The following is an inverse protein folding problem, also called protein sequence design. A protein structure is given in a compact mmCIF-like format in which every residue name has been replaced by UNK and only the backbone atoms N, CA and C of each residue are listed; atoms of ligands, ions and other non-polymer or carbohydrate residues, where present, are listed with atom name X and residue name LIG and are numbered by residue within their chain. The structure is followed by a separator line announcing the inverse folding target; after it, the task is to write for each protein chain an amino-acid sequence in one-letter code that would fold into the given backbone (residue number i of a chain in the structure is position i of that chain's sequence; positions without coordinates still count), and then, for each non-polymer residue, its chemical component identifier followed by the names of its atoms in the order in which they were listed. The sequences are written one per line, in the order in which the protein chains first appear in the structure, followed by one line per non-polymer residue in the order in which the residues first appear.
data_IF_213312688245
#
_entry.id   IF_213312688245
#
_cell.length_a   1.000
_cell.length_b   1.000
_cell.length_c   1.000
_cell.angle_alpha   90.00
_cell.angle_beta   90.00
_cell.angle_gamma   90.00
#
_symmetry.space_group_name_H-M   'P 1'
#
loop_
_entity.id
_entity.type
_entity.pdbx_description
1 polymer ?
#
# COMPACT_ATOMS: atom_id res chain seq x y z
N UNK A 1 17.32 -13.87 -66.92
CA UNK A 1 18.28 -13.84 -65.64
C UNK A 1 17.95 -12.44 -65.23
N UNK A 2 16.55 -12.66 -64.45
CA UNK A 2 16.15 -11.17 -64.21
C UNK A 2 15.12 -11.64 -62.44
N UNK A 3 15.06 -12.87 -61.62
CA UNK A 3 14.42 -12.61 -60.57
C UNK A 3 14.90 -12.79 -58.63
N UNK A 4 16.49 -12.04 -59.09
CA UNK A 4 16.62 -11.96 -57.62
C UNK A 4 16.82 -10.91 -56.90
N UNK A 5 16.55 -9.59 -57.36
CA UNK A 5 16.51 -8.28 -56.87
C UNK A 5 14.54 -8.33 -55.94
N UNK A 6 14.35 -8.85 -55.74
CA UNK A 6 12.79 -9.08 -55.48
C UNK A 6 12.63 -9.85 -53.62
N UNK A 7 13.31 -10.24 -53.57
CA UNK A 7 13.92 -10.65 -51.75
C UNK A 7 14.37 -10.35 -51.26
N UNK A 8 15.24 -9.04 -51.10
CA UNK A 8 15.68 -8.30 -50.44
C UNK A 8 14.77 -7.19 -49.46
N UNK A 9 13.66 -7.05 -50.66
CA UNK A 9 12.60 -5.85 -50.11
C UNK A 9 11.69 -6.84 -48.70
N UNK A 10 11.20 -7.53 -49.03
CA UNK A 10 10.46 -8.56 -48.25
C UNK A 10 11.19 -8.77 -47.19
N UNK A 11 12.79 -9.35 -46.92
CA UNK A 11 13.12 -9.43 -45.73
C UNK A 11 13.55 -8.25 -45.00
N UNK A 12 13.41 -7.37 -45.64
CA UNK A 12 14.11 -5.79 -44.38
C UNK A 12 12.68 -5.88 -43.87
N UNK A 13 11.10 -5.32 -44.66
CA UNK A 13 10.01 -5.81 -44.01
C UNK A 13 9.61 -7.08 -42.72
N UNK A 14 9.57 -7.40 -43.21
CA UNK A 14 9.61 -8.88 -42.22
C UNK A 14 10.32 -8.56 -40.84
N UNK A 15 11.88 -8.35 -40.62
CA UNK A 15 12.93 -8.15 -39.76
C UNK A 15 12.33 -6.39 -38.98
N UNK A 16 11.82 -5.51 -39.68
CA UNK A 16 11.69 -4.47 -38.77
C UNK A 16 9.89 -4.64 -38.41
N UNK A 17 9.36 -5.68 -39.08
CA UNK A 17 7.75 -5.88 -38.22
C UNK A 17 7.92 -6.45 -36.74
N UNK A 18 9.02 -7.59 -36.95
CA UNK A 18 9.84 -8.55 -35.95
C UNK A 18 10.30 -7.39 -34.44
N UNK A 19 11.22 -6.91 -35.26
CA UNK A 19 12.05 -5.69 -34.16
C UNK A 19 10.73 -4.86 -33.78
N UNK A 20 9.56 -4.18 -34.45
CA UNK A 20 8.65 -3.48 -33.94
C UNK A 20 8.05 -4.66 -32.72
N UNK A 21 7.49 -5.42 -32.89
CA UNK A 21 7.14 -6.39 -32.24
C UNK A 21 8.05 -6.90 -30.75
N UNK A 22 8.99 -7.08 -30.56
CA UNK A 22 9.79 -6.93 -29.73
C UNK A 22 10.24 -5.29 -28.95
N UNK A 23 9.89 -4.38 -29.61
CA UNK A 23 10.23 -2.85 -28.32
C UNK A 23 8.90 -3.08 -28.29
N UNK A 24 7.27 -2.90 -28.53
CA UNK A 24 6.37 -3.09 -27.73
C UNK A 24 6.18 -3.89 -26.90
N UNK A 25 6.88 -5.39 -26.37
CA UNK A 25 6.27 -6.58 -25.81
C UNK A 25 7.62 -6.11 -24.65
N UNK A 26 8.92 -5.81 -24.90
CA UNK A 26 9.58 -5.04 -24.00
C UNK A 26 8.98 -3.90 -23.29
N UNK A 27 8.29 -2.97 -24.17
CA UNK A 27 8.00 -1.54 -23.69
C UNK A 27 6.67 -1.61 -22.40
N UNK A 28 5.84 -3.00 -22.85
CA UNK A 28 4.83 -3.08 -21.88
C UNK A 28 5.33 -4.26 -21.13
N UNK A 29 6.73 -5.17 -20.97
CA UNK A 29 6.97 -5.57 -19.76
C UNK A 29 7.67 -4.23 -18.97
N UNK A 30 8.15 -3.33 -19.33
CA UNK A 30 8.91 -2.10 -18.45
C UNK A 30 8.18 -1.59 -17.69
N UNK A 31 7.05 -1.03 -18.52
CA UNK A 31 6.05 -0.49 -18.10
C UNK A 31 5.15 -1.43 -16.35
N UNK A 32 5.44 -2.82 -17.07
CA UNK A 32 4.52 -3.62 -15.72
C UNK A 32 5.25 -3.96 -15.12
N UNK A 33 6.52 -3.80 -15.05
CA UNK A 33 7.79 -3.74 -13.77
C UNK A 33 7.73 -2.40 -13.01
N UNK A 34 7.82 -1.24 -14.12
CA UNK A 34 8.04 -0.09 -13.49
C UNK A 34 6.51 0.29 -12.58
N UNK A 35 5.23 -0.13 -12.72
CA UNK A 35 3.98 -0.30 -12.03
C UNK A 35 4.37 -0.60 -10.61
N UNK A 36 5.26 -2.25 -10.53
CA UNK A 36 5.98 -2.68 -8.97
C UNK A 36 6.46 -1.92 -8.00
N UNK A 37 7.53 -0.59 -8.67
CA UNK A 37 8.57 0.31 -8.00
C UNK A 37 8.05 1.38 -8.13
N UNK A 38 7.33 1.63 -7.48
CA UNK A 38 6.89 3.63 -7.78
C UNK A 38 6.93 4.11 -5.88
N UNK A 39 8.39 3.41 -5.47
CA UNK A 39 8.51 3.98 -4.16
C UNK A 39 9.55 5.41 -4.35
N UNK A 40 8.56 6.36 -4.65
CA UNK A 40 9.36 7.96 -5.00
C UNK A 40 9.22 8.45 -3.55
N UNK A 41 10.36 8.70 -2.62
CA UNK A 41 10.73 9.04 -1.66
C UNK A 41 10.36 10.79 -1.40
N UNK A 42 9.64 10.87 -0.74
CA UNK A 42 9.70 12.28 0.11
C UNK A 42 8.65 13.62 -0.26
N UNK A 43 7.49 14.02 -0.27
CA UNK A 43 7.73 14.69 0.93
C UNK A 43 7.65 14.98 2.31
N UNK A 44 8.62 15.27 3.12
CA UNK A 44 8.26 15.07 4.48
C UNK A 44 7.01 15.93 4.80
N UNK A 45 6.52 15.92 5.22
CA UNK A 45 5.34 16.43 6.37
C UNK A 45 4.07 16.28 5.91
N UNK A 46 3.89 15.15 6.82
CA UNK A 46 2.52 14.37 7.48
C UNK A 46 2.55 13.07 8.74
N UNK A 47 3.58 13.76 9.67
CA UNK A 47 3.46 13.40 10.36
C UNK A 47 2.43 12.82 11.28
N UNK A 48 2.46 11.49 11.50
CA UNK A 48 0.69 11.06 12.34
C UNK A 48 -0.40 11.06 11.95
N UNK A 49 -0.97 10.60 11.22
CA UNK A 49 -2.36 10.58 10.78
C UNK A 49 -3.14 10.00 12.84
N UNK A 50 -2.80 10.68 13.23
CA UNK A 50 -3.23 9.96 14.83
C UNK A 50 -4.77 10.02 15.06
N UNK A 51 -4.92 8.64 15.01
CA UNK A 51 -6.14 8.26 15.36
C UNK A 51 -6.49 8.74 16.84
N UNK A 52 -7.60 8.90 17.45
CA UNK A 52 -7.75 9.91 18.54
C UNK A 52 -6.88 9.14 19.62
N UNK A 53 -5.93 9.34 20.51
CA UNK A 53 -4.73 9.06 21.27
C UNK A 53 -4.26 7.78 20.47
N UNK A 54 -4.15 7.88 19.65
CA UNK A 54 -2.73 6.68 19.08
C UNK A 54 -2.67 7.17 17.56
N UNK A 55 -1.08 7.37 17.71
CA UNK A 55 0.15 7.75 16.77
C UNK A 55 0.50 6.17 16.39
N UNK A 56 0.10 6.12 14.72
CA UNK A 56 0.65 5.03 14.41
C UNK A 56 1.75 5.16 12.85
N UNK A 57 2.68 4.76 12.60
CA UNK A 57 4.00 4.78 11.97
C UNK A 57 4.04 3.17 11.28
N UNK A 58 4.21 3.27 9.76
CA UNK A 58 4.70 2.26 8.91
C UNK A 58 5.79 1.35 9.32
N UNK A 59 5.81 -0.01 9.15
CA UNK A 59 6.57 -0.67 9.53
C UNK A 59 8.05 -0.60 9.01
N UNK A 60 8.82 -0.80 9.05
CA UNK A 60 10.25 -1.34 8.25
C UNK A 60 10.81 -2.73 8.24
N UNK A 61 11.29 -2.97 6.98
CA UNK A 61 11.22 -2.28 5.73
C UNK A 61 9.87 -2.00 5.24
N UNK A 62 9.56 -1.30 4.30
CA UNK A 62 8.30 -0.80 3.59
C UNK A 62 7.26 -2.06 2.95
N UNK A 63 6.55 -1.84 3.86
CA UNK A 63 5.16 -3.04 3.25
C UNK A 63 5.26 -3.69 4.74
N UNK A 64 5.77 -3.85 5.66
CA UNK A 64 6.05 -4.55 6.90
C UNK A 64 4.56 -4.48 8.13
N UNK A 65 3.55 -3.67 7.59
CA UNK A 65 2.31 -3.50 7.96
C UNK A 65 2.31 -1.84 8.54
N UNK A 66 0.93 -1.71 9.35
CA UNK A 66 1.39 -0.12 10.11
C UNK A 66 1.51 -0.80 11.77
N UNK A 67 2.24 0.00 11.87
CA UNK A 67 2.14 -0.49 13.82
C UNK A 67 2.00 1.10 14.83
N UNK A 68 1.79 0.37 15.73
CA UNK A 68 1.21 1.34 17.32
C UNK A 68 2.45 2.22 17.67
N UNK A 69 2.67 3.22 16.94
CA UNK A 69 4.00 3.91 17.78
C UNK A 69 4.08 4.96 18.85
N UNK A 70 2.61 5.26 19.12
CA UNK A 70 2.68 6.45 20.19
C UNK A 70 1.36 6.50 20.80
N UNK A 71 0.52 5.88 21.67
CA UNK A 71 -0.88 6.21 22.40
C UNK A 71 -0.97 6.84 23.71
N UNK A 72 -2.01 7.72 23.26
CA UNK A 72 -2.67 8.24 24.82
C UNK A 72 -2.54 7.60 25.77
N UNK A 73 -2.01 7.91 27.14
CA UNK A 73 -1.80 7.39 28.38
C UNK A 73 -3.85 7.27 28.71
N UNK A 74 -3.92 6.16 29.73
CA UNK A 74 -5.45 6.03 30.32
C UNK A 74 -6.91 6.64 28.86
N UNK A 75 -6.38 6.63 27.68
CA UNK A 75 -7.02 6.50 26.46
C UNK A 75 -7.80 5.09 26.01
N UNK A 76 -8.74 5.08 25.32
CA UNK A 76 -9.57 3.97 24.99
C UNK A 76 -8.96 2.72 24.90
N UNK A 77 -8.03 3.11 23.33
CA UNK A 77 -6.83 2.37 23.26
C UNK A 77 -6.11 1.30 24.41
N UNK A 78 -5.57 2.12 25.26
CA UNK A 78 -4.81 1.30 26.26
C UNK A 78 -5.79 0.76 27.32
N UNK A 79 -6.96 1.05 27.55
CA UNK A 79 -8.00 0.20 28.59
C UNK A 79 -8.84 -0.79 27.51
N UNK A 80 -8.36 -0.82 26.35
CA UNK A 80 -9.10 -2.26 25.78
C UNK A 80 -7.47 -3.24 25.23
N UNK A 81 -6.29 -2.47 26.23
CA UNK A 81 -5.07 -3.53 26.28
C UNK A 81 -4.65 -3.35 24.45
N UNK A 82 -4.57 -2.27 23.94
CA UNK A 82 -3.41 -1.63 22.75
C UNK A 82 -2.35 -1.93 23.13
N UNK A 83 -1.01 -2.30 22.73
CA UNK A 83 0.31 -1.39 22.98
C UNK A 83 1.07 -1.07 21.86
N UNK A 84 1.98 0.24 22.54
CA UNK A 84 3.20 0.60 21.23
C UNK A 84 4.28 -1.07 21.07
N UNK A 85 3.81 -1.19 19.58
CA UNK A 85 4.32 -2.22 19.02
C UNK A 85 3.38 -2.76 18.49
N UNK A 86 2.26 -2.75 19.06
CA UNK A 86 1.50 -3.70 18.18
C UNK A 86 1.26 -3.47 16.68
N UNK A 87 1.29 -4.66 16.00
CA UNK A 87 1.02 -4.22 14.09
C UNK A 87 -0.81 -4.15 13.90
N UNK A 88 -0.86 -3.49 13.31
CA UNK A 88 -2.33 -2.97 13.04
C UNK A 88 -2.32 -3.73 11.10
N UNK A 89 -3.14 -4.98 11.74
CA UNK A 89 -3.14 -6.14 10.25
C UNK A 89 -4.58 -5.47 9.89
N UNK A 90 -5.66 -4.83 10.14
CA UNK A 90 -6.80 -4.75 9.54
C UNK A 90 -8.28 -4.31 9.90
N UNK A 91 -8.59 -3.56 9.71
CA UNK A 91 -9.73 -2.49 9.98
C UNK A 91 -10.97 -3.24 9.09
N UNK A 92 -12.12 -3.42 10.21
CA UNK A 92 -13.31 -4.20 9.77
C UNK A 92 -13.30 -4.92 9.24
N UNK A 93 -12.46 -5.80 9.35
CA UNK A 93 -12.41 -7.18 8.26
C UNK A 93 -11.49 -7.10 7.63
N UNK A 94 -11.12 -5.98 7.08
CA UNK A 94 -10.55 -5.54 5.75
C UNK A 94 -8.92 -5.19 6.17
N UNK A 95 -8.13 -6.34 5.64
CA UNK A 95 -7.03 -6.64 5.72
C UNK A 95 -6.08 -5.14 5.20
N UNK A 96 -5.32 -4.37 5.95
CA UNK A 96 -4.32 -3.19 5.46
C UNK A 96 -3.12 -3.52 5.81
N UNK A 97 -2.18 -2.91 4.38
CA UNK A 97 -0.63 -2.96 4.73
C UNK A 97 0.43 -1.65 4.48
N UNK A 98 -0.71 -0.43 4.31
CA UNK A 98 -0.14 0.39 4.85
C UNK A 98 -0.85 1.64 5.68
N UNK A 99 -0.38 2.63 5.89
CA UNK A 99 -0.88 4.04 6.51
C UNK A 99 -2.08 4.90 5.75
N UNK A 100 -1.62 4.61 4.52
CA UNK A 100 -2.23 5.43 3.42
C UNK A 100 -3.44 4.54 3.05
N UNK A 101 -3.67 3.42 3.01
CA UNK A 101 -4.78 2.26 2.94
C UNK A 101 -5.80 2.56 3.95
N UNK A 102 -5.27 2.40 5.53
CA UNK A 102 -5.76 3.11 6.79
C UNK A 102 -6.52 3.98 6.98
N UNK A 103 -5.67 5.53 6.51
CA UNK A 103 -6.19 6.57 6.67
C UNK A 103 -7.44 6.82 5.27
N UNK A 104 -6.97 6.55 4.07
CA UNK A 104 -8.38 5.80 2.69
C UNK A 104 -9.85 5.30 3.98
N UNK A 105 -9.04 4.47 3.90
CA UNK A 105 -10.77 3.85 4.31
C UNK A 105 -11.01 4.36 5.92
N UNK A 106 -10.38 4.67 6.67
CA UNK A 106 -10.86 6.00 7.63
C UNK A 106 -11.78 6.96 7.20
N UNK A 107 -11.32 7.52 6.32
CA UNK A 107 -11.96 8.92 5.63
C UNK A 107 -13.57 8.40 4.92
N UNK A 108 -13.56 7.18 4.15
CA UNK A 108 -14.82 6.71 3.42
C UNK A 108 -15.47 5.79 4.53
N UNK A 109 -15.37 5.41 5.31
CA UNK A 109 -15.96 4.75 7.07
C UNK A 109 -16.16 5.84 7.86
N UNK A 110 -17.11 6.62 8.18
CA UNK A 110 -17.24 7.56 9.51
C UNK A 110 -18.12 7.00 10.33
N UNK A 111 -17.34 5.40 10.58
CA UNK A 111 -19.04 5.25 12.16
C UNK A 111 -18.44 5.40 13.05
N UNK A 112 -18.66 5.42 14.02
CA UNK A 112 -18.75 5.29 15.20
C UNK A 112 -17.93 4.02 15.66
N UNK A 113 -17.79 3.42 15.35
CA UNK A 113 -16.83 2.58 16.49
C UNK A 113 -16.01 1.72 14.77
N UNK A 114 -15.04 1.27 15.03
CA UNK A 114 -13.92 0.49 14.64
C UNK A 114 -13.54 -0.68 15.12
N UNK A 115 -13.14 -1.85 14.35
CA UNK A 115 -12.92 -3.20 14.82
C UNK A 115 -11.61 -3.33 13.65
N UNK A 116 -10.52 -3.05 15.08
CA UNK A 116 -8.74 -3.43 14.52
C UNK A 116 -8.49 -4.27 15.06
N UNK A 117 -8.02 -5.56 13.65
CA UNK A 117 -7.14 -6.67 13.71
C UNK A 117 -5.96 -6.12 14.53
N UNK A 118 -5.27 -6.32 15.24
CA UNK A 118 -4.24 -6.50 15.96
C UNK A 118 -3.43 -7.69 15.81
N UNK A 119 -2.17 -7.67 15.43
CA UNK A 119 -1.10 -8.45 15.55
C UNK A 119 0.13 -8.24 16.79
N UNK A 120 0.13 -8.76 17.55
CA UNK A 120 1.36 -9.14 18.50
C UNK A 120 2.21 -10.22 18.39
N UNK A 121 3.44 -9.72 18.29
CA UNK A 121 4.26 -11.07 18.33
C UNK A 121 3.44 -12.06 16.80
N UNK A 122 3.03 -13.41 17.38
CA UNK A 122 1.92 -13.91 16.80
C UNK A 122 0.94 -14.29 17.05
N UNK A 123 0.57 -13.60 17.67
CA UNK A 123 -0.76 -13.65 18.85
C UNK A 123 -1.72 -12.37 17.96
N UNK A 124 -2.76 -12.96 17.13
CA UNK A 124 -3.90 -11.98 16.68
C UNK A 124 -4.72 -12.03 17.87
N UNK A 125 -5.67 -10.39 17.63
CA UNK A 125 -6.48 -10.15 18.64
C UNK A 125 -7.31 -9.22 17.43
N UNK A 126 -8.51 -9.11 17.95
CA UNK A 126 -10.01 -8.01 17.35
C UNK A 126 -9.98 -6.88 18.17
N UNK A 127 -10.01 -6.15 18.25
CA UNK A 127 -10.52 -4.71 19.27
C UNK A 127 -11.62 -3.96 18.83
N UNK A 128 -12.73 -4.03 19.38
CA UNK A 128 -13.38 -2.57 19.31
C UNK A 128 -13.29 -1.47 19.43
N UNK A 129 -12.75 -0.35 18.81
CA UNK A 129 -12.54 1.25 19.15
C UNK A 129 -13.45 1.81 18.68
N UNK A 130 -14.00 2.94 19.97
CA UNK A 130 -14.57 3.74 19.69
C UNK A 130 -14.30 5.08 18.90
N UNK A 131 -14.94 5.70 17.88
CA UNK A 131 -13.92 6.88 17.48
C UNK A 131 -14.63 7.59 18.21
N UNK A 132 -14.30 8.95 18.67
CA UNK A 132 -14.94 9.98 19.56
C UNK A 132 -14.93 10.84 18.29
N UNK A 133 -16.57 10.87 18.92
CA UNK A 133 -17.58 11.90 17.72
C UNK A 133 -16.44 13.35 17.62
N UNK A 134 -16.28 13.45 16.59
CA UNK A 134 -14.97 14.68 16.07
C UNK A 134 -15.80 15.57 16.40
N UNK A 135 -15.30 16.38 17.73
CA UNK A 135 -15.11 18.03 18.09
C UNK A 135 -15.26 18.70 16.81
N UNK A 136 -16.78 19.20 16.84
CA UNK A 136 -16.91 20.06 15.71
C UNK A 136 -16.38 21.47 15.99
#
# INVERSE_FOLDING_TARGET
MDRQRLSHAASGVLLAALALCALVMSGAFFLHVRHAGDDRMEVAAAQARALPGITLSNGMPAGSGVVVTSMETDGQAARLGIRVGDGVVSLDGMPIRSLDQASAYLLHHPQPRIMLGLKHADHMRVVMLDRPEGER
#
